data_IF_963473651361
#
_entry.id   IF_963473651361
#
_cell.length_a   1.000
_cell.length_b   1.000
_cell.length_c   1.000
_cell.angle_alpha   90.00
_cell.angle_beta   90.00
_cell.angle_gamma   90.00
#
_symmetry.space_group_name_H-M   'P 1'
#
loop_
_entity.id
_entity.type
_entity.pdbx_description
1 polymer ?
#
# COMPACT_ATOMS: atom_id res chain seq x y z
N UNK A 1 -47.60 -37.93 16.51
CA UNK A 1 -46.37 -36.96 15.97
C UNK A 1 -45.15 -37.80 17.16
N UNK A 2 -44.10 -37.62 16.02
CA UNK A 2 -42.69 -37.71 16.88
C UNK A 2 -42.64 -37.37 18.33
N UNK A 3 -41.69 -37.79 19.38
CA UNK A 3 -41.65 -36.71 20.47
C UNK A 3 -40.09 -36.20 20.03
N UNK A 4 -40.02 -35.43 20.94
CA UNK A 4 -39.03 -34.02 21.07
C UNK A 4 -37.74 -34.80 21.02
N UNK A 5 -37.35 -35.30 21.24
CA UNK A 5 -35.92 -36.52 21.14
C UNK A 5 -35.94 -36.90 20.03
N UNK A 6 -37.13 -37.34 19.32
CA UNK A 6 -36.27 -37.77 18.07
C UNK A 6 -36.25 -36.92 16.75
N UNK A 7 -37.04 -36.34 16.95
CA UNK A 7 -36.93 -34.83 16.19
C UNK A 7 -35.65 -33.94 16.34
N UNK A 8 -35.35 -33.91 17.79
CA UNK A 8 -33.65 -33.30 18.30
C UNK A 8 -32.60 -34.61 17.63
N UNK A 9 -32.94 -35.93 17.74
CA UNK A 9 -31.64 -36.70 17.19
C UNK A 9 -31.89 -36.80 15.42
N UNK A 10 -33.19 -36.24 14.55
CA UNK A 10 -32.90 -36.26 12.95
C UNK A 10 -32.46 -35.00 13.05
N UNK A 11 -32.85 -33.91 13.34
CA UNK A 11 -32.15 -32.60 13.04
C UNK A 11 -30.47 -32.81 13.48
N UNK A 12 -29.92 -33.56 14.50
CA UNK A 12 -28.10 -33.33 14.29
C UNK A 12 -28.03 -34.24 13.56
N UNK A 13 -28.67 -35.59 13.14
CA UNK A 13 -27.99 -36.22 12.12
C UNK A 13 -27.92 -35.74 10.75
N UNK A 14 -28.82 -34.84 10.95
CA UNK A 14 -28.77 -33.86 9.07
C UNK A 14 -28.03 -32.96 9.01
N UNK A 15 -27.42 -32.29 10.33
CA UNK A 15 -26.70 -30.84 10.71
C UNK A 15 -25.33 -31.98 10.14
N UNK A 16 -25.22 -33.24 10.95
CA UNK A 16 -23.89 -34.25 10.56
C UNK A 16 -23.56 -34.97 9.10
N UNK A 17 -24.57 -35.05 8.79
CA UNK A 17 -24.54 -35.35 7.28
C UNK A 17 -23.93 -33.93 6.38
N UNK A 18 -24.97 -33.11 6.55
CA UNK A 18 -24.55 -31.78 5.97
C UNK A 18 -23.12 -31.33 5.96
N UNK A 19 -22.61 -31.21 7.03
CA UNK A 19 -21.15 -30.90 7.79
C UNK A 19 -20.25 -31.73 6.55
N UNK A 20 -20.29 -33.19 7.13
CA UNK A 20 -19.84 -34.02 5.95
C UNK A 20 -19.52 -34.03 5.00
N UNK A 21 -20.57 -33.50 4.22
CA UNK A 21 -20.40 -33.44 2.69
C UNK A 21 -20.00 -32.01 2.30
N UNK A 22 -20.36 -30.87 3.18
CA UNK A 22 -19.05 -30.20 2.83
C UNK A 22 -18.05 -30.11 3.04
N UNK A 23 -16.85 -31.46 3.93
CA UNK A 23 -15.88 -31.44 4.05
C UNK A 23 -15.77 -32.04 3.15
N UNK A 24 -16.38 -33.43 2.82
CA UNK A 24 -15.80 -34.27 1.66
C UNK A 24 -15.39 -33.04 0.24
N UNK A 25 -16.60 -32.05 0.05
CA UNK A 25 -16.51 -31.33 -1.29
C UNK A 25 -15.01 -30.52 -1.06
N UNK A 26 -14.52 -30.14 0.42
CA UNK A 26 -13.28 -29.32 0.19
C UNK A 26 -12.19 -29.74 0.11
N UNK A 27 -12.08 -31.19 0.33
CA UNK A 27 -11.08 -32.25 0.65
C UNK A 27 -10.90 -33.32 -0.45
N UNK A 28 -11.80 -33.82 -1.06
CA UNK A 28 -11.88 -34.08 -2.21
C UNK A 28 -10.81 -33.89 -3.80
N UNK A 29 -10.45 -32.65 -4.38
CA UNK A 29 -10.12 -32.17 -4.90
C UNK A 29 -8.61 -32.13 -4.32
N UNK A 30 -8.34 -32.65 -2.99
CA UNK A 30 -6.55 -32.25 -2.43
C UNK A 30 -5.49 -33.59 -2.51
N UNK A 31 -4.46 -33.52 -3.30
CA UNK A 31 -3.51 -34.55 -3.51
C UNK A 31 -3.06 -34.54 -1.87
N UNK A 32 -1.51 -35.41 -2.04
CA UNK A 32 -1.03 -35.48 -0.57
C UNK A 32 0.05 -34.37 -0.29
N UNK A 33 0.45 -33.45 -1.48
CA UNK A 33 0.93 -32.87 -1.36
C UNK A 33 0.46 -31.64 -0.74
N UNK A 34 -0.80 -31.16 -1.20
CA UNK A 34 -1.50 -30.37 -0.08
C UNK A 34 -1.95 -30.23 1.02
N UNK A 35 -2.10 -31.67 1.47
CA UNK A 35 -2.27 -32.10 2.93
C UNK A 35 -1.13 -32.34 3.35
N UNK A 36 0.33 -32.65 2.98
CA UNK A 36 1.25 -32.04 4.06
C UNK A 36 1.71 -30.54 4.26
N UNK A 37 1.20 -29.77 3.35
CA UNK A 37 1.79 -28.32 3.28
C UNK A 37 0.63 -28.02 4.35
N UNK A 38 -0.30 -28.19 4.77
CA UNK A 38 -1.41 -27.84 5.17
C UNK A 38 -1.37 -28.62 6.84
N UNK A 39 -0.57 -29.74 6.90
CA UNK A 39 0.01 -30.23 8.04
C UNK A 39 1.30 -29.49 8.96
N UNK A 40 2.00 -28.99 7.97
CA UNK A 40 2.99 -27.89 7.82
C UNK A 40 2.77 -26.89 8.96
N UNK A 41 1.57 -26.27 8.44
CA UNK A 41 0.80 -25.01 9.15
C UNK A 41 0.77 -25.49 11.17
N UNK A 42 0.42 -26.53 10.86
CA UNK A 42 0.57 -27.08 12.45
C UNK A 42 1.91 -27.05 13.41
N UNK A 43 2.90 -27.02 12.86
CA UNK A 43 4.37 -27.36 13.19
C UNK A 43 4.83 -26.13 13.79
N UNK A 44 6.04 -26.42 14.64
CA UNK A 44 7.06 -25.40 15.15
C UNK A 44 7.91 -24.51 13.76
N UNK A 45 7.74 -23.11 14.10
CA UNK A 45 8.46 -22.68 13.05
C UNK A 45 9.75 -22.82 13.59
N UNK A 46 10.60 -22.70 11.92
CA UNK A 46 11.76 -22.69 12.56
C UNK A 46 12.30 -21.68 12.78
N UNK A 47 13.46 -22.04 13.94
CA UNK A 47 14.04 -20.49 14.99
C UNK A 47 12.61 -19.98 15.41
N UNK A 48 11.30 -20.33 15.88
CA UNK A 48 10.46 -19.62 16.93
C UNK A 48 9.81 -20.48 17.56
N UNK A 49 9.10 -19.98 18.81
CA UNK A 49 8.80 -21.07 19.74
C UNK A 49 6.83 -20.66 19.29
N UNK A 50 6.56 -20.17 17.97
CA UNK A 50 5.33 -20.49 17.39
C UNK A 50 5.35 -21.18 16.32
N UNK A 51 3.97 -21.81 15.86
CA UNK A 51 3.60 -22.43 15.02
C UNK A 51 3.40 -21.64 13.58
N UNK A 52 3.99 -21.92 12.40
CA UNK A 52 3.75 -21.02 11.27
C UNK A 52 2.16 -20.72 11.39
N UNK A 53 0.86 -21.14 11.48
CA UNK A 53 -0.01 -20.87 11.46
C UNK A 53 -0.58 -19.94 12.55
N UNK A 54 0.20 -19.69 13.75
CA UNK A 54 0.40 -18.63 14.91
C UNK A 54 0.85 -17.74 14.48
N UNK A 55 2.15 -17.72 13.58
CA UNK A 55 2.42 -16.62 12.74
C UNK A 55 2.13 -15.80 11.93
N UNK A 56 1.27 -16.66 10.93
CA UNK A 56 0.44 -16.39 10.05
C UNK A 56 -0.86 -15.54 9.90
N UNK A 57 -1.06 -15.89 11.47
CA UNK A 57 -2.31 -15.03 12.11
C UNK A 57 -2.14 -13.58 12.30
N UNK A 58 -0.81 -13.24 12.47
CA UNK A 58 -0.37 -11.67 12.99
C UNK A 58 -0.66 -10.79 12.07
N UNK A 59 -1.25 -9.66 12.36
CA UNK A 59 -1.25 -8.88 11.65
C UNK A 59 -0.54 -7.56 11.53
N UNK A 60 -0.75 -6.39 10.80
CA UNK A 60 0.57 -5.68 10.75
C UNK A 60 0.71 -4.32 11.58
N UNK A 61 1.64 -4.72 12.35
CA UNK A 61 1.97 -3.37 13.60
C UNK A 61 2.11 -1.81 12.87
N UNK A 62 3.12 -2.19 11.99
CA UNK A 62 3.37 -0.62 11.46
C UNK A 62 3.42 -0.56 10.24
N UNK A 63 2.75 0.93 9.90
CA UNK A 63 3.01 0.99 8.13
C UNK A 63 4.58 1.42 7.90
N UNK A 64 5.39 0.25 7.53
CA UNK A 64 6.96 0.77 7.04
C UNK A 64 6.91 -0.66 6.07
N UNK A 65 8.12 -0.40 5.29
CA UNK A 65 8.62 -1.36 4.47
C UNK A 65 9.50 -2.77 5.08
N UNK A 66 9.49 -2.49 6.31
CA UNK A 66 9.67 -4.13 6.95
C UNK A 66 8.68 -4.89 6.94
N UNK A 67 7.82 -4.03 7.91
CA UNK A 67 6.07 -4.91 7.90
C UNK A 67 6.06 -5.43 6.83
N UNK A 68 5.63 -4.72 5.48
CA UNK A 68 5.33 -4.75 4.62
C UNK A 68 6.28 -6.19 3.37
N UNK A 69 7.00 -6.01 3.66
CA UNK A 69 7.70 -7.53 3.42
C UNK A 69 7.45 -8.67 4.46
N UNK A 70 6.90 -8.54 5.61
CA UNK A 70 6.54 -9.33 6.86
C UNK A 70 5.20 -10.18 6.05
N UNK A 71 4.33 -9.50 5.65
CA UNK A 71 3.25 -9.77 5.38
C UNK A 71 3.07 -10.26 4.07
N UNK A 72 3.94 -9.59 2.99
CA UNK A 72 4.44 -10.03 1.65
C UNK A 72 4.96 -11.65 1.91
N UNK A 73 5.22 -12.14 2.80
CA UNK A 73 5.95 -13.34 3.38
C UNK A 73 5.27 -14.27 3.29
N UNK A 74 4.05 -13.44 4.74
CA UNK A 74 2.82 -14.52 4.67
C UNK A 74 1.96 -14.84 3.87
N UNK A 75 1.72 -13.53 3.03
CA UNK A 75 1.01 -13.88 1.80
C UNK A 75 1.45 -15.24 0.93
N UNK A 76 2.80 -15.11 0.65
CA UNK A 76 3.64 -15.81 0.49
C UNK A 76 3.02 -17.35 0.79
N UNK A 77 3.62 -17.67 2.04
CA UNK A 77 3.44 -18.86 2.57
C UNK A 77 2.04 -19.41 2.55
N UNK A 78 1.36 -18.37 2.25
CA UNK A 78 -0.58 -19.29 2.34
C UNK A 78 -0.58 -19.25 0.96
N UNK A 79 -0.13 -19.20 -0.26
CA UNK A 79 -0.20 -19.02 -1.58
C UNK A 79 0.38 -20.82 -2.11
N UNK A 80 1.74 -20.49 -1.13
CA UNK A 80 2.68 -21.91 -1.25
C UNK A 80 2.07 -23.19 -0.96
N UNK A 81 0.75 -22.95 -0.43
CA UNK A 81 -0.39 -24.17 -0.17
C UNK A 81 -1.07 -24.30 -1.62
N UNK A 82 -0.84 -24.18 -2.33
CA UNK A 82 -1.49 -24.17 -3.82
C UNK A 82 -2.60 -25.02 -3.38
N UNK A 83 -3.47 -24.28 -2.89
CA UNK A 83 -4.76 -25.10 -2.99
C UNK A 83 -5.65 -25.22 -4.15
N UNK A 84 -6.29 -26.23 -4.81
CA UNK A 84 -6.89 -25.97 -5.96
C UNK A 84 -7.84 -24.94 -6.46
N UNK A 85 -7.87 -24.46 -7.54
CA UNK A 85 -8.49 -22.92 -7.71
C UNK A 85 -9.76 -23.59 -8.03
N UNK A 86 -10.63 -22.69 -7.19
CA UNK A 86 -12.43 -22.14 -7.70
C UNK A 86 -12.80 -23.34 -6.12
N UNK A 87 -11.85 -24.42 -5.47
CA UNK A 87 -12.30 -24.46 -4.19
C UNK A 87 -13.74 -24.00 -3.04
N UNK A 88 -13.36 -22.55 -3.08
CA UNK A 88 -14.29 -21.44 -2.50
C UNK A 88 -15.41 -20.96 -3.28
N UNK A 89 -15.47 -21.88 -4.00
CA UNK A 89 -16.84 -21.83 -5.26
C UNK A 89 -17.74 -22.76 -4.84
N UNK A 90 -17.10 -23.89 -4.20
CA UNK A 90 -17.41 -25.55 -4.40
C UNK A 90 -18.81 -25.17 -3.11
N UNK A 91 -18.51 -24.44 -1.97
CA UNK A 91 -19.73 -24.45 -1.03
C UNK A 91 -19.73 -22.90 -1.40
N UNK A 92 -21.07 -22.66 -0.11
CA UNK A 92 -21.47 -21.79 0.39
C UNK A 92 -20.48 -21.05 0.86
N UNK A 93 -20.28 -19.67 0.53
CA UNK A 93 -19.56 -18.58 1.20
C UNK A 93 -19.47 -18.62 2.52
N UNK A 94 -20.96 -18.22 3.31
CA UNK A 94 -21.07 -18.40 4.61
C UNK A 94 -20.65 -19.45 5.20
N UNK A 95 -21.14 -20.53 4.85
CA UNK A 95 -20.57 -21.78 5.59
C UNK A 95 -18.68 -22.02 5.24
N UNK A 96 -18.27 -21.68 4.05
CA UNK A 96 -16.93 -21.53 4.15
C UNK A 96 -16.18 -20.39 5.30
N UNK A 97 -17.00 -19.23 5.57
CA UNK A 97 -16.58 -18.05 6.96
C UNK A 97 -16.72 -18.54 7.97
N UNK A 98 -17.57 -19.36 7.94
CA UNK A 98 -18.26 -20.16 9.10
C UNK A 98 -17.25 -21.35 9.29
N UNK A 99 -16.87 -22.16 8.95
CA UNK A 99 -15.53 -23.30 9.30
C UNK A 99 -13.62 -22.57 9.36
N UNK A 100 -13.69 -21.18 8.92
CA UNK A 100 -12.60 -20.64 8.88
C UNK A 100 -12.27 -19.74 10.23
N UNK A 101 -14.00 -19.16 10.63
CA UNK A 101 -13.58 -18.55 12.05
C UNK A 101 -13.53 -19.16 12.96
N UNK A 102 -14.49 -20.98 13.09
CA UNK A 102 -14.55 -21.65 13.75
C UNK A 102 -13.02 -22.27 14.12
N UNK A 103 -12.05 -22.37 13.11
CA UNK A 103 -10.69 -23.01 13.19
C UNK A 103 -10.12 -21.78 13.53
N UNK A 104 -10.21 -20.19 13.38
CA UNK A 104 -9.23 -19.30 13.45
C UNK A 104 -9.73 -18.82 15.39
N UNK A 105 -10.79 -19.86 15.62
CA UNK A 105 -10.15 -19.44 17.05
C UNK A 105 -9.45 -20.37 18.31
N UNK A 106 -9.11 -21.88 17.21
CA UNK A 106 -8.65 -22.95 17.71
C UNK A 106 -7.03 -22.64 17.63
N UNK A 107 -6.51 -23.20 18.84
CA UNK A 107 -4.95 -23.53 18.70
C UNK A 107 -4.59 -24.85 17.97
N UNK A 108 -3.35 -24.39 17.02
CA UNK A 108 -2.50 -25.17 16.60
C UNK A 108 -2.82 -26.93 16.84
N UNK A 109 -2.91 -26.75 18.04
CA UNK A 109 -2.69 -28.28 18.66
C UNK A 109 -4.04 -28.78 18.70
N UNK A 110 -5.53 -28.00 19.44
CA UNK A 110 -6.24 -28.03 19.21
C UNK A 110 -7.23 -28.63 17.48
N UNK A 111 -6.71 -28.16 16.71
CA UNK A 111 -6.82 -28.04 15.27
C UNK A 111 -6.60 -29.99 14.97
N UNK A 112 -5.19 -30.17 15.54
CA UNK A 112 -4.13 -30.98 15.34
C UNK A 112 -5.24 -32.25 15.76
N UNK A 113 -6.03 -32.38 16.93
CA UNK A 113 -7.22 -33.58 17.54
C UNK A 113 -8.13 -33.64 16.81
N UNK A 114 -8.41 -33.08 15.44
CA UNK A 114 -9.31 -33.31 14.79
C UNK A 114 -9.40 -34.73 14.00
N UNK A 115 -10.70 -35.32 13.53
CA UNK A 115 -10.19 -36.57 12.05
C UNK A 115 -10.16 -35.71 11.31
N UNK A 116 -9.31 -36.90 10.07
CA UNK A 116 -8.52 -35.74 9.11
C UNK A 116 -9.63 -35.63 8.00
N UNK A 117 -10.75 -35.51 8.14
CA UNK A 117 -11.62 -34.71 7.16
C UNK A 117 -12.09 -33.50 7.82
N UNK A 118 -12.62 -33.32 9.30
CA UNK A 118 -12.36 -32.25 9.54
C UNK A 118 -11.23 -31.42 9.85
N UNK A 119 -10.13 -32.14 10.13
CA UNK A 119 -9.40 -31.07 10.10
C UNK A 119 -8.55 -30.21 8.58
N UNK A 120 -8.80 -31.36 7.68
CA UNK A 120 -8.22 -30.83 6.08
C UNK A 120 -9.08 -29.55 6.06
N UNK A 121 -10.77 -29.85 6.00
CA UNK A 121 -11.55 -29.09 5.51
C UNK A 121 -11.44 -27.78 6.67
N UNK A 122 -11.20 -27.43 7.72
CA UNK A 122 -11.12 -26.28 8.46
C UNK A 122 -9.63 -25.91 8.11
N UNK A 123 -8.83 -26.21 7.85
CA UNK A 123 -7.71 -25.52 7.52
C UNK A 123 -7.42 -25.00 5.63
N UNK A 124 -8.08 -25.81 5.25
CA UNK A 124 -8.33 -25.29 3.89
C UNK A 124 -9.51 -24.13 3.36
N UNK A 125 -10.54 -23.99 4.74
CA UNK A 125 -11.79 -22.91 5.08
C UNK A 125 -10.43 -21.57 5.36
N UNK A 126 -9.39 -22.04 6.57
CA UNK A 126 -8.63 -20.69 7.19
C UNK A 126 -7.76 -20.15 6.05
N UNK A 127 -7.16 -21.45 4.92
CA UNK A 127 -5.98 -20.70 3.93
C UNK A 127 -6.86 -19.26 3.12
N UNK A 128 -7.79 -20.28 2.56
CA UNK A 128 -8.48 -19.50 1.65
C UNK A 128 -9.09 -17.74 2.57
N UNK A 129 -9.62 -18.23 3.26
CA UNK A 129 -9.90 -16.43 3.93
C UNK A 129 -8.89 -15.65 4.56
N UNK A 130 -7.89 -16.50 4.93
CA UNK A 130 -6.47 -15.76 5.36
C UNK A 130 -6.01 -15.30 4.32
N UNK A 131 -5.99 -15.83 3.00
CA UNK A 131 -5.29 -14.94 1.70
C UNK A 131 -5.80 -14.12 1.29
N UNK A 132 -7.35 -13.87 1.46
CA UNK A 132 -7.66 -13.03 1.25
C UNK A 132 -7.47 -11.76 2.20
N UNK A 133 -7.77 -12.25 3.39
CA UNK A 133 -7.35 -10.74 4.55
C UNK A 133 -6.48 -10.39 4.34
N UNK A 134 -5.43 -11.25 4.14
CA UNK A 134 -3.82 -10.79 4.29
C UNK A 134 -3.60 -10.27 2.52
N UNK A 135 -4.40 -10.25 1.75
CA UNK A 135 -4.30 -9.92 0.34
C UNK A 135 -4.99 -8.16 1.11
N UNK A 136 -6.42 -8.09 1.57
CA UNK A 136 -6.51 -6.71 1.69
C UNK A 136 -5.66 -5.82 2.57
N UNK A 137 -5.20 -6.83 3.60
CA UNK A 137 -3.94 -6.19 4.59
C UNK A 137 -3.06 -5.77 4.17
N UNK A 138 -2.65 -6.11 3.06
CA UNK A 138 -1.37 -5.82 2.53
C UNK A 138 -1.67 -4.50 1.50
N UNK A 139 -2.90 -4.43 0.67
CA UNK A 139 -3.36 -3.11 0.05
C UNK A 139 -3.40 -1.99 0.86
N UNK A 140 -4.22 -2.25 2.27
CA UNK A 140 -4.49 -0.97 3.01
C UNK A 140 -3.17 -1.03 3.49
N UNK A 141 -1.92 -1.33 3.89
CA UNK A 141 -1.03 -1.06 4.50
C UNK A 141 -0.05 -0.58 3.42
N UNK A 142 -0.29 -0.79 2.04
CA UNK A 142 0.41 0.29 0.90
C UNK A 142 -0.01 2.11 0.82
N UNK A 143 -1.75 1.92 1.36
CA UNK A 143 -2.19 3.14 1.35
C UNK A 143 -1.80 3.66 2.61
N UNK A 144 -1.54 3.46 3.62
CA UNK A 144 -1.44 3.72 4.45
C UNK A 144 0.46 4.41 4.87
N UNK A 145 1.19 3.93 3.90
CA UNK A 145 2.31 4.21 3.78
C UNK A 145 2.53 5.13 2.37
N UNK A 146 1.81 5.14 1.49
CA UNK A 146 1.59 6.31 0.66
C UNK A 146 0.80 7.70 1.41
N UNK A 147 0.13 7.45 2.21
CA UNK A 147 -0.33 8.68 2.88
C UNK A 147 0.39 9.32 3.30
N UNK A 148 1.28 8.19 4.07
CA UNK A 148 2.31 9.03 5.27
C UNK A 148 3.54 9.37 4.19
N UNK A 149 3.38 9.54 3.43
CA UNK A 149 4.98 9.86 2.57
C UNK A 149 4.09 10.84 1.94
N UNK A 150 3.41 11.42 1.46
CA UNK A 150 2.58 12.54 0.90
C UNK A 150 2.16 13.28 2.02
N UNK A 151 2.19 13.08 3.34
CA UNK A 151 1.93 13.73 4.24
C UNK A 151 3.47 14.38 4.34
N UNK A 152 4.39 13.88 4.59
CA UNK A 152 5.17 14.03 4.90
C UNK A 152 6.11 14.79 4.09
N UNK A 153 6.38 14.58 2.68
CA UNK A 153 6.58 15.87 1.73
C UNK A 153 5.93 16.97 1.80
N UNK A 154 4.11 17.06 1.56
CA UNK A 154 3.64 17.91 1.92
C UNK A 154 3.91 18.82 3.45
N UNK A 155 4.36 18.10 5.20
CA UNK A 155 4.93 19.15 5.67
C UNK A 155 6.56 19.52 5.43
N UNK A 156 7.35 18.96 5.08
CA UNK A 156 8.36 19.31 4.61
C UNK A 156 8.43 20.60 3.84
N UNK A 157 7.44 20.33 2.83
CA UNK A 157 7.16 21.83 1.59
C UNK A 157 6.58 22.92 2.48
N UNK A 158 5.69 22.89 3.55
CA UNK A 158 5.40 23.86 4.62
C UNK A 158 5.97 24.70 5.24
N UNK A 159 7.13 23.48 5.76
CA UNK A 159 7.84 23.66 6.52
C UNK A 159 8.97 24.69 6.39
N UNK A 160 9.54 24.35 4.77
CA UNK A 160 10.31 25.13 4.37
C UNK A 160 9.67 26.34 3.43
N UNK A 161 8.78 26.28 3.28
CA UNK A 161 7.71 27.60 2.85
C UNK A 161 7.89 28.34 4.55
N UNK A 162 7.54 27.82 5.50
CA UNK A 162 7.46 28.65 6.87
C UNK A 162 8.70 29.49 6.93
N UNK A 163 9.60 28.60 6.53
CA UNK A 163 10.85 29.48 6.95
C UNK A 163 11.56 30.59 6.05
N UNK A 164 11.06 30.20 4.83
CA UNK A 164 11.28 31.50 3.90
C UNK A 164 10.23 32.50 3.98
N UNK A 165 8.96 32.58 4.89
CA UNK A 165 7.79 33.05 4.74
C UNK A 165 8.63 34.74 5.30
N UNK A 166 9.33 34.50 6.42
CA UNK A 166 10.01 35.92 7.18
C UNK A 166 11.11 36.78 6.38
N UNK A 167 11.75 35.57 5.33
CA UNK A 167 12.24 37.00 4.37
C UNK A 167 11.85 37.05 3.28
N UNK A 168 10.09 36.33 2.88
CA UNK A 168 9.38 37.19 1.48
C UNK A 168 8.65 38.46 2.37
N UNK A 169 8.47 38.09 3.91
CA UNK A 169 7.62 39.68 3.78
C UNK A 169 8.53 40.67 3.92
N UNK A 170 9.89 40.16 4.89
CA UNK A 170 11.33 41.64 4.76
C UNK A 170 11.11 41.92 3.45
N UNK A 171 11.26 41.49 2.32
CA UNK A 171 11.18 42.22 1.20
C UNK A 171 10.11 42.39 0.73
N UNK A 172 8.85 42.34 1.08
CA UNK A 172 7.67 43.18 0.80
C UNK A 172 7.32 43.90 1.23
N UNK A 173 8.11 44.25 2.61
CA UNK A 173 8.26 45.37 3.40
C UNK A 173 9.20 46.58 3.07
N UNK A 174 10.57 46.13 2.49
CA UNK A 174 11.36 46.75 1.75
C UNK A 174 10.76 47.16 0.12
N UNK A 175 10.15 46.54 -0.48
CA UNK A 175 9.59 47.08 -1.80
C UNK A 175 8.82 47.69 -1.75
N UNK A 176 7.91 48.15 -0.64
CA UNK A 176 6.66 49.17 -0.26
C UNK A 176 7.30 49.87 0.30
N UNK A 177 8.56 50.57 0.64
CA UNK A 177 8.86 51.48 1.03
C UNK A 177 9.67 52.12 0.32
N UNK A 178 9.97 51.44 -0.87
CA UNK A 178 11.35 52.00 -1.76
C UNK A 178 9.87 52.58 -2.96
N UNK A 179 8.52 51.55 -3.18
CA UNK A 179 7.59 52.10 -3.80
C UNK A 179 6.51 53.61 -3.40
N UNK A 180 6.64 53.65 -1.69
CA UNK A 180 6.21 54.52 -1.24
C UNK A 180 7.29 55.73 -1.78
N UNK A 181 8.69 55.71 -1.53
CA UNK A 181 9.90 56.77 -1.85
C UNK A 181 9.67 57.38 -2.94
N UNK A 182 9.60 56.46 -4.37
CA UNK A 182 9.06 56.49 -5.56
C UNK A 182 8.20 57.31 -5.82
N UNK A 183 6.82 57.32 -5.26
CA UNK A 183 5.51 57.90 -5.36
C UNK A 183 5.76 59.19 -4.98
N UNK A 184 6.19 59.45 -3.80
CA UNK A 184 6.59 61.00 -3.14
C UNK A 184 7.69 61.65 -4.24
N UNK A 185 8.76 60.87 -4.60
CA UNK A 185 9.62 61.86 -5.65
C UNK A 185 8.64 61.92 -6.71
N UNK A 186 8.37 61.61 -7.55
CA UNK A 186 6.96 61.69 -8.42
C UNK A 186 5.97 62.73 -7.90
N UNK A 187 5.65 63.07 -6.88
CA UNK A 187 4.59 63.91 -6.50
C UNK A 187 5.51 65.21 -6.49
N UNK A 188 6.59 65.13 -5.70
CA UNK A 188 7.34 66.69 -5.37
C UNK A 188 8.35 66.58 -6.59
N UNK A 189 8.27 65.96 -7.56
CA UNK A 189 9.11 65.96 -9.41
C UNK A 189 10.73 66.24 -7.90
N UNK A 190 10.87 65.18 -7.64
CA UNK A 190 12.19 64.95 -7.41
C UNK A 190 12.96 63.81 -8.18
N UNK A 191 14.02 63.84 -8.01
CA UNK A 191 14.51 62.24 -9.13
C UNK A 191 14.69 61.17 -8.31
N UNK A 192 14.23 59.89 -9.16
CA UNK A 192 14.07 59.00 -8.41
C UNK A 192 15.09 57.55 -7.91
N UNK A 193 16.06 57.85 -8.60
CA UNK A 193 17.46 57.23 -8.33
C UNK A 193 17.46 57.91 -6.33
N UNK A 194 17.96 59.40 -6.90
CA UNK A 194 18.13 60.11 -5.32
C UNK A 194 17.14 59.52 -4.36
N UNK A 195 15.77 59.18 -4.39
CA UNK A 195 14.77 58.66 -3.62
C UNK A 195 14.96 57.13 -3.27
N UNK A 196 15.11 56.20 -4.12
CA UNK A 196 15.95 54.90 -3.84
C UNK A 196 16.98 55.04 -2.99
N UNK A 197 18.17 55.33 -3.47
CA UNK A 197 18.94 55.67 -2.76
C UNK A 197 19.26 56.56 -1.36
N UNK A 198 18.12 57.04 -0.93
CA UNK A 198 17.87 57.71 0.41
C UNK A 198 16.98 56.62 1.50
N UNK A 199 16.44 55.25 0.53
CA UNK A 199 16.07 53.97 1.31
C UNK A 199 17.04 53.60 1.82
N UNK A 200 18.41 52.85 0.64
CA UNK A 200 19.20 52.22 1.10
C UNK A 200 20.10 52.14 0.02
N UNK A 201 21.61 52.19 0.20
CA UNK A 201 22.59 51.82 -0.81
C UNK A 201 22.16 50.93 -2.58
N UNK A 202 22.49 51.56 -3.74
CA UNK A 202 22.88 50.87 -4.76
C UNK A 202 23.11 49.37 -4.75
N UNK A 203 24.28 49.19 -4.09
CA UNK A 203 25.00 47.74 -3.77
C UNK A 203 24.14 46.60 -3.36
N UNK A 204 22.80 47.78 -2.44
CA UNK A 204 22.37 46.35 -1.40
C UNK A 204 21.12 46.50 -1.78
N UNK A 205 20.98 47.50 -2.66
CA UNK A 205 19.38 47.27 -3.67
C UNK A 205 19.23 46.26 -4.72
N UNK A 206 20.43 46.43 -5.30
CA UNK A 206 20.85 45.47 -6.44
C UNK A 206 20.96 43.88 -5.85
N UNK A 207 21.37 43.59 -4.46
CA UNK A 207 21.48 42.52 -3.72
C UNK A 207 20.08 41.86 -3.29
N UNK A 208 19.11 43.46 -3.09
CA UNK A 208 18.05 42.85 -2.57
C UNK A 208 17.25 42.23 -3.72
N UNK A 209 17.31 43.20 -4.48
CA UNK A 209 16.94 42.08 -6.13
C UNK A 209 16.88 40.91 -6.42
N UNK A 210 18.62 40.46 -6.48
CA UNK A 210 18.55 39.07 -6.48
C UNK A 210 18.24 38.30 -5.87
N UNK A 211 17.90 38.61 -4.20
CA UNK A 211 17.79 37.72 -3.31
C UNK A 211 15.77 37.88 -3.64
N UNK A 212 15.40 38.39 -4.03
CA UNK A 212 13.62 38.39 -4.08
C UNK A 212 13.07 37.26 -5.35
N UNK A 213 14.82 37.84 -6.28
CA UNK A 213 14.20 36.55 -7.99
C UNK A 213 14.44 35.17 -7.02
N UNK A 214 15.30 34.94 -6.38
CA UNK A 214 15.59 33.68 -5.15
C UNK A 214 14.46 32.91 -4.32
N UNK A 215 13.85 34.15 -3.71
CA UNK A 215 12.73 33.90 -2.93
C UNK A 215 11.18 33.74 -4.07
N UNK A 216 11.03 34.73 -5.08
CA UNK A 216 10.14 34.58 -6.00
C UNK A 216 10.42 33.28 -7.25
N UNK A 217 9.46 32.14 -6.34
CA UNK A 217 9.35 30.84 -6.61
C UNK A 217 7.90 30.58 -7.94
N UNK A 218 8.44 30.06 -9.11
CA UNK A 218 6.77 29.74 -10.15
C UNK A 218 6.12 29.27 -9.37
N UNK A 219 4.76 29.45 -9.47
CA UNK A 219 3.53 29.00 -9.19
C UNK A 219 3.21 27.42 -8.81
N UNK A 220 4.19 26.74 -10.35
CA UNK A 220 4.36 25.12 -10.35
C UNK A 220 5.09 24.71 -9.18
N UNK A 221 5.77 25.48 -8.41
CA UNK A 221 6.24 24.99 -7.34
C UNK A 221 5.56 24.06 -5.83
N UNK A 222 5.56 22.95 -6.31
CA UNK A 222 4.57 21.70 -5.85
C UNK A 222 5.57 20.94 -5.05
N UNK A 223 4.67 19.80 -4.06
CA UNK A 223 5.48 19.22 -3.02
C UNK A 223 5.92 17.81 -3.60
N UNK A 224 4.92 17.44 -4.96
CA UNK A 224 5.22 16.17 -5.93
C UNK A 224 6.68 15.58 -5.81
N UNK A 225 8.12 16.80 -6.43
CA UNK A 225 9.16 16.65 -6.33
C UNK A 225 9.44 16.02 -4.69
N UNK A 226 8.98 16.11 -3.82
CA UNK A 226 9.79 15.81 -2.63
C UNK A 226 9.25 14.53 -2.26
N UNK A 227 7.92 13.83 -2.82
CA UNK A 227 7.86 12.76 -3.10
C UNK A 227 8.80 11.23 -3.67
N UNK A 228 9.20 12.01 -4.49
CA UNK A 228 10.28 11.34 -5.22
C UNK A 228 11.95 11.33 -4.13
N UNK A 229 12.31 12.02 -3.08
CA UNK A 229 13.33 11.61 -2.62
C UNK A 229 13.11 10.52 -1.50
N UNK A 230 11.40 9.88 -1.60
CA UNK A 230 11.50 8.66 -1.28
C UNK A 230 11.11 7.59 -1.63
N UNK A 231 11.54 7.91 -2.77
CA UNK A 231 11.04 6.54 -3.27
C UNK A 231 11.74 5.45 -3.47
N UNK A 232 13.31 5.77 -2.92
CA UNK A 232 13.93 4.71 -2.21
C UNK A 232 13.21 4.04 -0.92
N UNK A 233 12.06 4.55 0.01
CA UNK A 233 11.29 3.52 0.75
C UNK A 233 10.45 2.46 0.22
N UNK A 234 10.33 3.22 -0.95
CA UNK A 234 8.92 1.99 -1.51
C UNK A 234 9.67 0.68 -2.53
N UNK A 235 10.83 1.47 -3.02
CA UNK A 235 11.77 0.78 -4.10
C UNK A 235 12.20 -0.85 -3.11
N UNK A 236 12.66 -0.41 -1.79
CA UNK A 236 12.60 -1.87 -1.11
C UNK A 236 11.28 -2.80 -0.91
N UNK A 237 10.31 -2.74 -1.40
CA UNK A 237 9.17 -3.69 -0.85
C UNK A 237 8.48 -3.79 -2.37
N UNK A 238 8.44 -2.88 -3.05
CA UNK A 238 7.08 -2.60 -4.43
C UNK A 238 7.65 -3.30 -5.36
N UNK A 239 8.73 -3.95 -5.90
CA UNK A 239 8.83 -5.17 -6.27
C UNK A 239 8.14 -6.73 -6.15
N UNK A 240 8.36 -6.50 -4.58
CA UNK A 240 7.54 -8.33 -4.02
C UNK A 240 6.45 -8.08 -4.16
N UNK A 241 5.66 -7.41 -3.77
CA UNK A 241 4.23 -6.59 -3.86
C UNK A 241 3.36 -6.78 -4.97
N UNK A 242 4.34 -6.31 -6.33
CA UNK A 242 3.70 -6.19 -7.43
C UNK A 242 3.87 -7.89 -7.65
N UNK A 243 5.15 -8.45 -7.16
CA UNK A 243 5.21 -9.67 -7.69
C UNK A 243 4.09 -10.95 -6.93
N UNK A 244 3.47 -10.51 -5.83
CA UNK A 244 3.09 -11.70 -5.29
C UNK A 244 1.37 -11.29 -5.26
N UNK A 245 1.26 -10.09 -5.60
CA UNK A 245 -0.09 -9.80 -5.67
C UNK A 245 -1.29 -10.47 -7.56
N UNK A 246 -1.78 -11.26 -7.61
CA UNK A 246 -2.42 -12.03 -8.78
C UNK A 246 -3.61 -10.68 -9.23
N UNK A 247 -3.23 -9.64 -9.59
CA UNK A 247 -4.20 -8.71 -10.03
C UNK A 247 -4.64 -9.07 -11.51
N UNK A 248 -5.83 -8.51 -11.33
CA UNK A 248 -7.21 -8.50 -12.63
C UNK A 248 -7.50 -7.62 -13.22
N UNK A 249 -7.89 -6.93 -13.89
CA UNK A 249 -8.34 -5.71 -14.13
C UNK A 249 -9.60 -5.88 -15.35
N UNK A 250 -10.65 -4.66 -15.07
CA UNK A 250 -11.63 -4.68 -15.90
C UNK A 250 -11.29 -4.09 -17.29
N UNK A 251 -12.18 -4.14 -18.35
CA UNK A 251 -11.75 -3.64 -19.59
C UNK A 251 -10.96 -1.90 -19.54
N UNK A 252 -11.85 -1.03 -18.11
CA UNK A 252 -11.20 0.25 -18.73
C UNK A 252 -9.83 0.61 -18.33
N UNK A 253 -9.59 -0.60 -17.02
CA UNK A 253 -8.28 -0.90 -16.19
C UNK A 253 -6.79 -1.29 -17.05
N UNK A 254 -7.15 -1.83 -18.04
CA UNK A 254 -6.40 -2.72 -18.83
C UNK A 254 -5.06 -2.13 -19.02
N UNK A 255 -5.02 -0.83 -19.81
CA UNK A 255 -3.84 -0.38 -19.06
C UNK A 255 -2.95 -0.02 -18.14
N UNK A 256 -3.33 0.06 -17.17
CA UNK A 256 -3.27 0.39 -16.38
C UNK A 256 -2.81 -1.00 -15.67
N UNK A 257 -2.58 -2.20 -15.53
CA UNK A 257 -2.62 -3.77 -15.60
C UNK A 257 -1.39 -3.56 -16.85
N UNK A 258 -1.16 -3.73 -17.86
CA UNK A 258 -0.40 -3.56 -19.07
C UNK A 258 0.92 -2.55 -18.38
N UNK A 259 1.08 -1.45 -17.72
CA UNK A 259 1.95 -0.85 -16.92
C UNK A 259 2.50 -1.26 -16.16
N UNK A 260 1.79 -1.95 -15.43
CA UNK A 260 2.04 -2.72 -13.67
C UNK A 260 2.96 -4.26 -14.44
N UNK A 261 2.47 -4.41 -15.61
CA UNK A 261 3.33 -5.75 -15.59
C UNK A 261 4.41 -5.44 -16.62
N UNK A 262 4.46 -4.00 -17.10
CA UNK A 262 6.04 -4.29 -17.65
C UNK A 262 6.98 -3.28 -16.57
N UNK A 263 6.46 -2.85 -15.90
CA UNK A 263 7.01 -2.58 -14.13
C UNK A 263 7.66 -3.92 -13.61
N UNK A 264 6.63 -4.83 -13.03
CA UNK A 264 7.36 -6.32 -13.33
C UNK A 264 8.30 -6.89 -14.23
N UNK A 265 8.32 -6.45 -15.35
CA UNK A 265 9.57 -6.69 -16.17
C UNK A 265 10.81 -6.08 -15.78
N UNK A 266 10.77 -4.78 -15.53
CA UNK A 266 11.93 -3.94 -15.24
C UNK A 266 12.02 -4.36 -13.84
N UNK A 267 11.36 -4.70 -13.11
CA UNK A 267 12.29 -4.76 -12.04
C UNK A 267 12.89 -6.87 -12.07
N UNK A 268 12.46 -7.27 -12.52
CA UNK A 268 13.18 -8.44 -12.91
C UNK A 268 14.14 -8.37 -13.68
N UNK A 269 14.26 -7.61 -14.52
CA UNK A 269 15.73 -7.06 -15.17
C UNK A 269 16.97 -6.28 -14.83
N UNK A 270 16.13 -5.56 -13.07
CA UNK A 270 16.95 -4.61 -12.72
C UNK A 270 17.48 -3.60 -13.95
N UNK A 271 16.45 -3.34 -14.45
CA UNK A 271 16.79 -2.45 -15.83
C UNK A 271 15.98 -0.84 -15.51
N UNK A 272 17.35 -0.32 -14.65
CA UNK A 272 16.55 1.64 -14.36
C UNK A 272 15.59 1.86 -14.94
N UNK A 273 14.78 2.59 -14.06
CA UNK A 273 13.68 3.26 -14.46
C UNK A 273 14.21 4.37 -16.06
N UNK A 274 14.12 4.07 -17.28
CA UNK A 274 13.96 4.72 -18.06
C UNK A 274 12.94 5.43 -17.92
N UNK A 275 12.75 7.36 -17.90
CA UNK A 275 11.79 7.83 -17.94
C UNK A 275 10.88 7.39 -19.66
N UNK A 276 9.56 7.81 -19.65
CA UNK A 276 9.22 7.71 -21.11
C UNK A 276 9.80 8.76 -21.81
N UNK A 277 10.60 8.64 -22.83
CA UNK A 277 10.46 10.10 -23.28
C UNK A 277 8.96 10.03 -23.95
N UNK A 278 9.03 12.09 -23.40
CA UNK A 278 7.77 12.53 -24.04
C UNK A 278 7.80 12.06 -25.59
N UNK A 279 6.99 11.71 -26.38
CA UNK A 279 6.95 11.39 -27.73
C UNK A 279 7.04 13.20 -28.44
N UNK A 280 8.01 13.38 -29.13
CA UNK A 280 7.87 14.58 -30.17
C UNK A 280 6.76 14.09 -31.16
N UNK A 281 6.46 15.20 -32.22
CA UNK A 281 5.65 14.63 -32.91
C UNK A 281 6.84 14.52 -34.69
N UNK A 282 6.29 13.35 -35.34
CA UNK A 282 6.66 13.72 -36.14
C UNK A 282 5.65 13.47 -37.34
N UNK A 283 6.31 15.02 -37.81
CA UNK A 283 5.39 15.78 -38.99
C UNK A 283 6.10 17.16 -39.32
N UNK A 284 6.29 16.98 -40.53
CA UNK A 284 5.68 16.86 -42.01
C UNK A 284 7.04 16.83 -42.85
N UNK A 285 6.74 16.53 -43.92
CA UNK A 285 7.40 16.92 -45.03
C UNK A 285 7.23 17.98 -45.59
N UNK A 286 7.74 18.90 -46.77
CA UNK A 286 7.31 19.90 -47.93
C UNK A 286 8.63 19.63 -48.71
#
# INVERSE_FOLDING_TARGET
>A
MPTLTVIDRACSEAVARANRRIYRTLIEPLNQSHRNKLDELLTLKAGSNSTWLTWLRQSPLKANSRHMMEHIERLKIFQLVALPEGLDRQIHQNRLLKLAHEGGQMTPQDLGKFENEGRYATLVAMVLESTATVTDELVELHDRILIKLFSSAKKKHQQQFQKQGKAINDKVRLYSKIGQALLDAKASGEDPFTAIEAVMPWDEFAQSVTDAELLARPEAFDHLHLVSENFNTLRRYTPAFLEVLQLRAAPAAQRVLDAIQQLREMNADNRRMRRPCSSSPAGNRS
#
